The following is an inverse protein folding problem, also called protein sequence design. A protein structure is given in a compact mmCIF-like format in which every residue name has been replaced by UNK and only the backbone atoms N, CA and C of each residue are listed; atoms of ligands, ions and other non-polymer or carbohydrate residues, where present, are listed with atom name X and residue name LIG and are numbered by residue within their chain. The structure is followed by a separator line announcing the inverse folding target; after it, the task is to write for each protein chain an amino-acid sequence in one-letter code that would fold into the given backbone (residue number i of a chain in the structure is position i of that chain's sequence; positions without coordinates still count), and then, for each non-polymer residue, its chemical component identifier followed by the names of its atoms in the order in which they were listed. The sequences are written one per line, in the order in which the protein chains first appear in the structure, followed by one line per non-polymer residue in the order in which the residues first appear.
data_IF_732856150431
#
_entry.id   IF_732856150431
#
_cell.length_a   1.000
_cell.length_b   1.000
_cell.length_c   1.000
_cell.angle_alpha   90.00
_cell.angle_beta   90.00
_cell.angle_gamma   90.00
#
_symmetry.space_group_name_H-M   'P 1'
#
loop_
_entity.id
_entity.type
_entity.pdbx_description
1 polymer ?
#
# COMPACT_ATOMS: atom_id res chain seq x y z
N UNK A 1 7.19 7.55 8.29
CA UNK A 1 5.74 6.29 7.73
C UNK A 1 4.80 7.50 8.07
N UNK A 2 4.90 8.76 8.67
CA UNK A 2 3.96 9.86 8.36
C UNK A 2 3.64 10.32 7.12
N UNK A 3 4.72 10.61 6.45
CA UNK A 3 5.07 11.42 4.95
C UNK A 3 4.55 10.64 3.65
N UNK A 4 4.40 9.04 3.96
CA UNK A 4 4.20 8.23 3.36
C UNK A 4 2.88 8.34 2.89
N UNK A 5 1.97 8.29 4.70
CA UNK A 5 0.62 8.63 4.23
C UNK A 5 -0.22 9.90 3.75
N UNK A 6 0.35 11.07 4.08
CA UNK A 6 0.29 12.01 3.36
C UNK A 6 0.71 11.76 2.21
N UNK A 7 1.37 11.79 1.83
CA UNK A 7 1.46 11.65 -0.15
C UNK A 7 0.74 10.91 -0.63
N UNK A 8 -0.20 9.83 0.02
CA UNK A 8 -0.91 8.61 -0.27
C UNK A 8 -2.43 9.83 0.11
N UNK A 9 -2.90 9.86 0.88
CA UNK A 9 -3.91 10.44 1.24
C UNK A 9 -4.35 11.96 0.43
N UNK A 10 -2.84 12.69 0.02
CA UNK A 10 -2.84 13.73 -1.01
C UNK A 10 -3.27 13.15 -2.84
N UNK A 11 -2.48 12.00 -3.39
CA UNK A 11 -2.80 11.32 -4.41
C UNK A 11 -4.05 10.93 -4.35
N UNK A 12 -4.95 10.73 -3.38
CA UNK A 12 -6.08 9.52 -3.29
C UNK A 12 -7.60 11.13 -3.15
N UNK A 13 -6.97 12.53 -2.69
CA UNK A 13 -7.77 13.09 -3.05
C UNK A 13 -7.37 13.90 -4.38
N UNK A 14 -6.06 13.82 -5.05
CA UNK A 14 -6.32 13.98 -6.65
C UNK A 14 -7.68 13.42 -7.38
N UNK A 15 -7.39 12.16 -6.88
CA UNK A 15 -8.50 11.55 -7.73
C UNK A 15 -10.06 11.47 -7.50
N UNK A 16 -9.85 12.58 -6.62
CA UNK A 16 -11.37 12.57 -5.66
C UNK A 16 -11.66 13.68 -6.80
N UNK A 17 -11.05 14.53 -6.57
CA UNK A 17 -10.97 15.93 -7.53
C UNK A 17 -11.20 15.58 -8.80
N UNK A 18 -10.54 14.84 -9.68
CA UNK A 18 -10.38 14.53 -11.07
C UNK A 18 -12.14 13.89 -11.11
N UNK A 19 -12.86 13.45 -10.65
CA UNK A 19 -13.78 12.37 -10.56
C UNK A 19 -14.72 13.56 -10.59
N UNK A 20 -14.65 14.47 -9.57
CA UNK A 20 -15.63 15.65 -9.42
C UNK A 20 -15.75 16.23 -10.82
N UNK A 21 -14.67 16.95 -10.84
CA UNK A 21 -14.33 17.82 -11.69
C UNK A 21 -14.89 17.43 -13.16
N UNK A 22 -14.78 16.28 -14.01
CA UNK A 22 -15.61 15.38 -14.86
C UNK A 22 -16.84 15.17 -14.88
N UNK A 23 -17.12 14.88 -13.67
CA UNK A 23 -18.82 14.70 -13.48
C UNK A 23 -19.84 16.27 -13.51
N UNK A 24 -18.92 17.45 -13.57
CA UNK A 24 -19.28 18.63 -13.34
C UNK A 24 -19.47 19.30 -14.91
N UNK A 25 -18.47 19.05 -15.42
CA UNK A 25 -17.59 19.78 -16.52
C UNK A 25 -18.02 18.92 -18.20
N UNK A 26 -18.22 17.47 -17.83
CA UNK A 26 -17.96 16.68 -18.64
C UNK A 26 -17.20 16.76 -20.12
N UNK A 27 -16.19 17.14 -20.03
CA UNK A 27 -15.37 17.62 -21.34
C UNK A 27 -13.71 16.30 -20.99
N UNK A 28 -13.97 15.61 -22.03
CA UNK A 28 -13.43 14.80 -22.48
C UNK A 28 -11.82 14.96 -22.71
N UNK A 29 -11.70 16.13 -23.45
CA UNK A 29 -10.23 16.53 -23.71
C UNK A 29 -9.49 16.84 -23.00
N UNK A 30 -10.01 17.74 -21.61
CA UNK A 30 -9.35 18.08 -20.12
C UNK A 30 -9.67 17.25 -19.50
N UNK A 31 -9.99 16.07 -19.12
CA UNK A 31 -10.42 14.72 -18.64
C UNK A 31 -9.17 14.31 -18.95
N UNK A 32 -8.42 13.79 -20.24
CA UNK A 32 -7.52 12.72 -20.81
C UNK A 32 -5.91 13.90 -19.96
N UNK A 33 -6.10 15.23 -20.25
CA UNK A 33 -5.26 15.57 -20.33
C UNK A 33 -4.80 15.77 -18.34
N UNK A 34 -5.52 16.16 -16.93
CA UNK A 34 -6.16 15.92 -16.94
C UNK A 34 -5.58 14.69 -15.65
N UNK A 35 -6.22 13.19 -16.33
CA UNK A 35 -5.42 11.97 -15.99
C UNK A 35 -4.28 11.73 -16.43
N UNK A 36 -4.27 11.96 -17.37
CA UNK A 36 -2.14 11.76 -17.52
C UNK A 36 -1.41 12.72 -16.65
N UNK A 37 -1.52 14.21 -16.33
CA UNK A 37 -0.90 14.26 -14.62
C UNK A 37 -1.57 13.97 -13.54
N UNK A 38 -2.36 13.34 -13.52
CA UNK A 38 -2.23 12.20 -12.36
C UNK A 38 -1.63 10.59 -11.90
N UNK A 39 -1.71 10.59 -13.49
CA UNK A 39 -0.70 9.10 -13.60
C UNK A 39 0.88 9.62 -13.51
N UNK A 40 0.93 10.41 -14.10
CA UNK A 40 2.57 10.82 -14.03
C UNK A 40 3.18 11.15 -12.28
N UNK A 41 1.68 11.98 -12.14
CA UNK A 41 2.27 12.12 -10.71
C UNK A 41 2.41 11.03 -9.60
N UNK A 42 1.19 9.82 -9.91
CA UNK A 42 0.87 8.78 -9.08
C UNK A 42 2.29 8.12 -9.72
N UNK A 43 2.64 7.36 -11.03
CA UNK A 43 4.51 6.95 -11.59
C UNK A 43 5.56 7.54 -10.12
N UNK A 44 5.49 8.98 -10.41
CA UNK A 44 6.60 9.69 -9.74
C UNK A 44 6.43 8.95 -8.13
N UNK A 45 5.49 9.37 -7.25
CA UNK A 45 5.24 9.08 -5.98
C UNK A 45 5.76 7.49 -5.93
N UNK A 46 5.10 6.62 -7.19
CA UNK A 46 5.86 4.88 -6.09
C UNK A 46 6.87 5.36 -6.52
N UNK A 47 7.60 5.41 -7.75
CA UNK A 47 9.13 5.22 -7.99
C UNK A 47 9.98 6.05 -6.77
N UNK A 48 9.37 6.97 -6.04
CA UNK A 48 10.24 7.82 -4.99
C UNK A 48 9.92 7.11 -3.50
N UNK A 49 8.33 6.42 -3.74
CA UNK A 49 8.05 5.46 -2.46
C UNK A 49 8.44 4.46 -1.97
N UNK A 50 9.06 3.56 -3.22
CA UNK A 50 9.49 2.02 -3.15
C UNK A 50 10.60 2.06 -2.68
N UNK A 51 11.84 2.75 -3.11
CA UNK A 51 12.89 2.58 -1.96
C UNK A 51 12.69 2.78 -0.34
N UNK A 52 11.89 3.56 -0.16
CA UNK A 52 11.62 3.16 0.94
C UNK A 52 10.75 2.23 1.72
N UNK A 53 9.80 2.05 1.03
CA UNK A 53 8.92 0.68 1.51
C UNK A 53 9.92 -0.37 1.37
N UNK A 54 10.65 -0.82 0.71
CA UNK A 54 11.77 -1.85 0.78
C UNK A 54 12.49 -2.01 1.94
N UNK A 55 13.21 -0.60 2.04
CA UNK A 55 14.34 -0.18 3.16
C UNK A 55 13.09 -0.96 5.11
N UNK A 56 12.21 -0.08 4.49
CA UNK A 56 10.93 -0.12 5.97
C UNK A 56 10.72 -1.81 5.91
N UNK A 57 10.22 -2.98 5.10
CA UNK A 57 9.93 -4.09 5.07
C UNK A 57 11.36 -4.79 5.45
N UNK A 58 12.31 -4.86 4.73
CA UNK A 58 13.83 -4.97 5.10
C UNK A 58 14.08 -5.23 6.51
N UNK A 59 14.21 -3.80 7.21
CA UNK A 59 14.22 -3.70 8.47
C UNK A 59 13.25 -3.95 9.54
N UNK A 60 12.23 -4.40 9.08
CA UNK A 60 11.59 -5.47 9.95
C UNK A 60 11.71 -7.13 9.76
N UNK A 61 12.05 -7.36 8.86
CA UNK A 61 12.31 -8.78 8.69
C UNK A 61 13.81 -9.38 9.31
N UNK A 62 15.05 -7.97 9.09
CA UNK A 62 16.10 -8.06 9.76
C UNK A 62 15.75 -7.93 11.37
N UNK A 63 14.83 -7.31 11.57
CA UNK A 63 14.76 -7.37 13.51
C UNK A 63 13.81 -8.70 13.74
N UNK A 64 13.67 -9.48 12.79
CA UNK A 64 12.87 -10.63 13.58
C UNK A 64 13.73 -11.59 13.16
N UNK A 65 14.82 -11.51 12.36
CA UNK A 65 16.12 -12.35 12.50
C UNK A 65 16.73 -11.95 13.23
N UNK A 66 17.33 -11.17 13.63
CA UNK A 66 18.16 -10.80 14.99
C UNK A 66 17.51 -11.28 16.12
N UNK A 67 15.74 -10.86 16.07
CA UNK A 67 15.04 -11.67 17.64
C UNK A 67 14.82 -13.07 17.65
N UNK A 68 15.21 -13.97 16.25
CA UNK A 68 15.10 -14.73 16.17
C UNK A 68 16.43 -15.71 17.02
N UNK A 69 17.75 -15.06 16.45
CA UNK A 69 18.97 -15.44 16.57
C UNK A 69 19.46 -15.17 17.94
N UNK A 70 18.86 -13.95 18.98
CA UNK A 70 19.23 -13.60 20.35
C UNK A 70 18.40 -15.10 20.75
N UNK A 71 17.34 -15.37 20.71
CA UNK A 71 16.29 -16.37 21.06
C UNK A 71 17.02 -17.47 21.41
N UNK A 72 17.68 -17.67 20.14
CA UNK A 72 18.45 -19.38 19.89
C UNK A 72 19.76 -19.42 21.23
N UNK A 73 20.43 -18.05 21.11
CA UNK A 73 21.66 -18.04 21.72
C UNK A 73 21.59 -17.95 23.45
N UNK A 74 20.17 -17.72 23.59
CA UNK A 74 19.69 -17.45 25.06
C UNK A 74 19.51 -18.72 25.35
N UNK A 75 19.07 -19.93 24.44
CA UNK A 75 18.26 -20.73 24.97
C UNK A 75 19.39 -22.12 24.89
N UNK A 76 20.81 -21.66 24.40
CA UNK A 76 21.77 -22.23 24.67
C UNK A 76 22.77 -22.37 25.89
N UNK A 77 22.18 -20.79 26.32
CA UNK A 77 23.13 -20.44 27.57
C UNK A 77 22.01 -20.99 28.91
N UNK A 78 20.83 -21.27 28.95
CA UNK A 78 19.94 -21.61 30.00
C UNK A 78 20.31 -23.19 29.94
N UNK A 79 20.58 -23.69 29.26
CA UNK A 79 20.84 -25.22 28.69
C UNK A 79 22.55 -25.58 29.57
N UNK A 80 23.11 -24.45 29.44
CA UNK A 80 24.10 -24.40 30.65
C UNK A 80 24.45 -24.20 32.30
N UNK A 81 23.19 -23.83 32.49
CA UNK A 81 22.85 -23.44 33.79
C UNK A 81 23.44 -22.25 34.24
N UNK A 82 23.47 -21.40 33.65
CA UNK A 82 23.83 -19.48 33.10
C UNK A 82 23.11 -18.60 33.90
N UNK A 83 21.61 -19.42 34.22
CA UNK A 83 20.55 -18.01 34.25
C UNK A 83 20.45 -17.28 35.28
N UNK A 84 20.49 -16.38 35.25
CA UNK A 84 20.22 -15.14 35.86
C UNK A 84 18.73 -14.53 36.25
N UNK A 85 18.12 -14.92 37.20
CA UNK A 85 17.06 -14.92 37.24
C UNK A 85 16.39 -13.32 37.45
N UNK A 86 15.27 -12.70 36.93
CA UNK A 86 14.43 -11.60 37.02
C UNK A 86 13.89 -10.69 35.88
N UNK A 87 14.53 -10.76 34.79
CA UNK A 87 14.65 -9.59 34.02
C UNK A 87 13.70 -10.47 32.36
N UNK A 88 12.51 -11.29 32.69
CA UNK A 88 11.64 -11.73 31.55
C UNK A 88 10.94 -10.61 30.27
N UNK A 89 11.69 -9.10 30.84
CA UNK A 89 10.62 -7.65 30.03
C UNK A 89 11.58 -7.19 29.12
N UNK A 90 12.74 -7.52 28.74
CA UNK A 90 13.55 -7.03 27.99
C UNK A 90 13.58 -7.91 26.49
N UNK A 91 12.77 -8.88 26.27
CA UNK A 91 12.58 -9.33 24.89
C UNK A 91 11.07 -8.95 24.51
N UNK A 92 10.43 -8.71 25.29
CA UNK A 92 8.84 -8.29 24.64
C UNK A 92 9.09 -6.95 24.45
N UNK A 93 9.91 -6.01 24.64
CA UNK A 93 9.95 -4.74 24.14
C UNK A 93 9.99 -4.51 22.90
N UNK A 94 11.33 -5.32 22.10
CA UNK A 94 11.87 -5.31 20.69
C UNK A 94 10.66 -5.61 19.84
N UNK A 95 10.42 -7.09 20.05
CA UNK A 95 9.09 -7.55 19.36
C UNK A 95 7.57 -7.03 19.81
N UNK A 96 7.52 -5.82 20.70
CA UNK A 96 6.38 -5.00 20.17
C UNK A 96 6.82 -3.61 19.29
N UNK A 97 7.34 -3.35 19.22
CA UNK A 97 8.39 -2.40 18.29
C UNK A 97 8.27 -2.91 16.90
N UNK A 98 9.04 -4.31 16.76
CA UNK A 98 9.30 -4.65 15.09
C UNK A 98 7.31 -4.97 14.80
N UNK A 99 6.05 -5.47 15.69
CA UNK A 99 4.68 -5.69 15.52
C UNK A 99 4.29 -4.08 15.21
N UNK A 100 4.10 -3.48 16.26
CA UNK A 100 3.79 -2.31 15.85
C UNK A 100 4.17 -1.39 14.32
N UNK A 101 5.78 -1.64 13.87
CA UNK A 101 6.14 -0.85 13.07
C UNK A 101 5.43 -1.62 11.77
N UNK A 102 5.70 -3.02 11.72
CA UNK A 102 4.88 -4.43 10.78
C UNK A 102 3.47 -3.73 10.36
N UNK A 103 2.87 -3.90 11.52
CA UNK A 103 1.23 -2.92 11.09
C UNK A 103 1.21 -1.82 10.40
N UNK A 104 2.18 -0.73 11.04
CA UNK A 104 1.94 0.30 10.44
C UNK A 104 2.39 0.48 8.86
N UNK A 105 3.43 -0.64 8.74
CA UNK A 105 3.52 -0.55 6.98
C UNK A 105 2.71 -1.10 6.50
N UNK A 106 1.99 -2.26 6.55
CA UNK A 106 0.71 -2.91 6.38
C UNK A 106 -0.01 -2.10 6.32
N UNK A 107 -0.32 -1.31 7.00
CA UNK A 107 -1.79 -0.09 6.99
C UNK A 107 -1.25 0.94 5.79
N UNK A 108 0.18 1.43 5.60
CA UNK A 108 -0.03 2.26 4.38
C UNK A 108 0.28 1.60 3.18
N UNK A 109 0.79 0.27 3.10
CA UNK A 109 0.41 -0.51 1.64
C UNK A 109 -0.87 -0.97 1.19
N UNK A 110 -1.63 -1.24 2.19
CA UNK A 110 -3.29 -1.39 2.33
C UNK A 110 -3.87 0.27 1.61
N UNK A 111 -3.54 1.85 2.15
CA UNK A 111 -3.38 2.51 1.23
C UNK A 111 -3.12 2.94 -0.11
N UNK A 112 -2.09 2.52 -0.02
CA UNK A 112 -1.39 2.76 -1.87
C UNK A 112 -2.17 1.60 -2.55
N UNK A 113 -2.44 -0.07 -1.90
CA UNK A 113 -3.39 -0.51 -2.53
C UNK A 113 -4.79 -0.12 -3.02
N UNK A 114 -5.44 0.79 -1.94
CA UNK A 114 -6.90 1.56 -2.12
C UNK A 114 -7.24 2.55 -3.34
N UNK A 115 -5.93 3.41 -3.31
CA UNK A 115 -5.37 3.73 -4.17
C UNK A 115 -5.18 3.72 -5.72
N UNK A 116 -4.44 2.59 -5.63
CA UNK A 116 -4.66 1.53 -6.79
C UNK A 116 -5.94 1.20 -6.93
N UNK A 117 -6.92 0.65 -6.35
CA UNK A 117 -8.37 0.32 -6.83
C UNK A 117 -9.25 1.12 -7.32
N UNK A 118 -9.02 2.27 -6.65
CA UNK A 118 -9.88 3.81 -6.92
C UNK A 118 -9.34 4.14 -8.89
N UNK A 119 -8.09 4.22 -8.58
CA UNK A 119 -7.76 4.49 -10.18
C UNK A 119 -8.61 3.38 -11.16
N UNK A 120 -8.70 2.36 -10.66
CA UNK A 120 -9.39 1.22 -11.31
C UNK A 120 -10.93 1.15 -11.61
N UNK A 121 -11.50 2.07 -10.73
CA UNK A 121 -13.05 2.15 -10.41
C UNK A 121 -13.21 3.29 -11.16
N UNK A 122 -12.59 4.44 -11.57
CA UNK A 122 -12.79 5.45 -12.34
C UNK A 122 -13.47 5.76 -13.48
N UNK A 123 -12.59 4.15 -14.19
CA UNK A 123 -13.28 3.83 -15.55
C UNK A 123 -14.86 3.63 -15.53
N UNK A 124 -15.08 3.24 -14.79
CA UNK A 124 -16.47 2.56 -14.29
C UNK A 124 -17.12 3.84 -14.09
N UNK A 125 -17.24 4.84 -12.78
CA UNK A 125 -17.57 5.70 -12.84
C UNK A 125 -17.62 6.90 -13.52
N UNK A 126 -16.66 6.89 -14.53
CA UNK A 126 -17.01 7.67 -16.22
C UNK A 126 -18.00 7.17 -16.58
N UNK A 127 -17.77 6.18 -16.92
CA UNK A 127 -19.15 4.96 -17.58
C UNK A 127 -20.42 5.15 -17.24
N UNK A 128 -20.46 5.42 -16.49
CA UNK A 128 -21.83 5.62 -15.23
C UNK A 128 -22.19 6.73 -15.31
N UNK A 129 -21.58 7.93 -15.78
CA UNK A 129 -22.68 8.77 -15.66
C UNK A 129 -23.27 9.11 -17.17
N UNK A 130 -24.63 9.85 -16.51
CA UNK A 130 -25.77 9.74 -17.86
C UNK A 130 -24.67 10.86 -18.49
N UNK A 131 -25.15 11.02 -19.79
CA UNK A 131 -25.07 12.31 -20.94
C UNK A 131 -25.79 13.31 -20.63
N UNK A 132 -25.37 14.99 -20.59
CA UNK A 132 -26.31 15.71 -20.53
C UNK A 132 -27.75 15.74 -21.50
N UNK A 133 -28.22 16.34 -21.22
CA UNK A 133 -29.52 16.26 -22.55
C UNK A 133 -29.26 17.32 -23.44
N UNK A 134 -28.48 16.90 -23.97
CA UNK A 134 -27.86 17.80 -25.24
C UNK A 134 -28.55 16.88 -26.35
N UNK A 135 -28.95 18.13 -27.56
CA UNK A 135 -29.29 17.13 -28.79
C UNK A 135 -28.27 16.52 -29.81
N UNK A 136 -26.78 16.85 -29.47
CA UNK A 136 -26.19 15.58 -30.05
C UNK A 136 -25.38 14.54 -29.13
N UNK A 137 -26.29 13.83 -28.95
CA UNK A 137 -25.65 12.69 -28.35
C UNK A 137 -24.90 12.10 -28.62
N UNK A 138 -24.53 12.02 -29.59
CA UNK A 138 -23.38 11.26 -30.72
C UNK A 138 -22.23 11.28 -30.59
N UNK A 139 -21.67 12.77 -30.37
CA UNK A 139 -20.31 13.19 -30.34
C UNK A 139 -19.13 12.63 -28.73
N UNK A 140 -20.05 12.96 -27.68
CA UNK A 140 -20.10 13.21 -26.19
C UNK A 140 -19.79 11.73 -25.81
N UNK A 141 -20.69 10.33 -26.47
CA UNK A 141 -20.23 9.22 -26.23
C UNK A 141 -19.01 8.73 -26.60
N UNK A 142 -18.42 9.32 -28.25
CA UNK A 142 -17.41 8.94 -28.68
C UNK A 142 -15.76 9.49 -27.66
N UNK A 143 -16.46 10.94 -27.30
CA UNK A 143 -14.62 11.02 -26.48
C UNK A 143 -14.40 10.62 -24.87
N UNK A 144 -15.83 10.39 -24.58
CA UNK A 144 -16.17 9.29 -23.12
C UNK A 144 -15.64 8.18 -23.26
N UNK A 145 -15.92 7.12 -24.20
CA UNK A 145 -15.18 6.05 -24.59
C UNK A 145 -13.84 5.68 -24.67
N UNK A 146 -13.36 7.24 -25.12
CA UNK A 146 -12.06 7.02 -25.47
C UNK A 146 -11.16 7.80 -24.33
N UNK A 147 -11.82 8.28 -23.46
CA UNK A 147 -10.90 8.57 -22.25
C UNK A 147 -11.03 7.24 -21.32
N UNK A 148 -12.22 6.61 -21.50
CA UNK A 148 -12.21 5.17 -20.74
C UNK A 148 -11.30 4.48 -21.02
N UNK A 149 -11.23 4.09 -22.38
CA UNK A 149 -10.33 3.15 -23.01
C UNK A 149 -8.74 3.94 -22.58
N UNK A 150 -8.89 5.08 -22.95
CA UNK A 150 -7.12 5.99 -22.04
C UNK A 150 -6.86 5.76 -20.64
N UNK A 151 -7.98 5.56 -19.73
CA UNK A 151 -7.54 5.04 -18.35
C UNK A 151 -7.12 3.74 -18.09
N UNK A 152 -8.25 2.93 -18.60
CA UNK A 152 -7.90 1.22 -18.63
C UNK A 152 -5.96 1.47 -19.15
N UNK A 153 -6.02 1.87 -20.49
CA UNK A 153 -4.77 1.66 -21.23
C UNK A 153 -3.35 2.19 -20.85
N UNK A 154 -3.73 2.97 -19.40
CA UNK A 154 -2.79 4.05 -19.03
C UNK A 154 -2.36 3.06 -17.81
N UNK A 155 -2.86 1.75 -17.71
CA UNK A 155 -2.71 1.01 -16.10
C UNK A 155 -2.27 1.99 -15.01
N UNK A 156 -3.26 2.72 -14.52
CA UNK A 156 -2.34 3.82 -13.44
C UNK A 156 -2.63 3.29 -12.15
N UNK A 157 -1.97 3.54 -11.38
CA UNK A 157 -1.88 2.57 -10.11
C UNK A 157 -0.61 2.51 -9.28
N UNK A 158 -0.58 2.24 -7.84
CA UNK A 158 0.54 2.01 -7.26
C UNK A 158 1.60 0.93 -7.40
N UNK A 159 2.45 1.18 -8.05
CA UNK A 159 3.45 -0.17 -8.63
C UNK A 159 4.65 0.18 -6.96
N UNK A 160 5.08 -1.10 -6.92
CA UNK A 160 6.27 -1.50 -6.44
C UNK A 160 7.38 -2.21 -6.86
N UNK A 161 8.45 -2.11 -7.78
CA UNK A 161 9.44 -3.09 -8.78
C UNK A 161 8.28 -3.56 -9.87
N UNK A 162 7.52 -2.33 -10.35
CA UNK A 162 7.35 -2.85 -11.76
C UNK A 162 5.57 -3.57 -11.30
N UNK A 163 5.29 -3.72 -10.22
CA UNK A 163 4.36 -4.80 -9.98
C UNK A 163 3.06 -3.83 -9.13
N UNK A 164 1.88 -3.77 -9.52
CA UNK A 164 1.09 -3.18 -9.33
C UNK A 164 0.11 -4.16 -7.57
N UNK A 165 0.44 -2.75 -6.59
CA UNK A 165 -0.15 -3.52 -5.38
C UNK A 165 -1.32 -3.79 -5.15
N UNK A 166 -1.62 -4.98 -4.89
CA UNK A 166 -2.62 -5.38 -4.72
C UNK A 166 -2.91 -5.70 -3.37
N UNK A 167 -4.25 -5.30 -2.93
CA UNK A 167 -4.90 -5.36 -1.09
C UNK A 167 -4.24 -6.87 -1.03
N UNK A 168 -4.58 -8.01 -2.04
CA UNK A 168 -4.24 -9.39 -2.12
C UNK A 168 -3.06 -9.79 -1.25
N UNK A 169 -2.13 -8.98 -2.09
CA UNK A 169 -0.60 -9.09 -1.83
C UNK A 169 -0.43 -8.43 -0.80
N UNK A 170 -0.72 -7.38 -0.31
CA UNK A 170 -0.63 -6.72 1.46
C UNK A 170 -1.16 -8.02 2.57
N UNK A 171 -2.47 -8.53 1.82
CA UNK A 171 -2.87 -9.70 3.21
C UNK A 171 -1.76 -10.54 3.31
N UNK A 172 -1.16 -10.92 2.23
CA UNK A 172 -0.40 -11.88 2.20
C UNK A 172 0.69 -11.84 3.10
N UNK A 173 1.30 -10.69 2.91
CA UNK A 173 2.89 -10.03 3.67
C UNK A 173 2.05 -9.91 5.13
N UNK A 174 1.02 -9.35 5.42
CA UNK A 174 0.78 -9.11 7.00
C UNK A 174 0.70 -10.76 7.31
N UNK A 175 -0.60 -11.82 6.52
CA UNK A 175 -0.40 -12.86 7.14
C UNK A 175 0.83 -14.21 7.67
N UNK A 176 1.98 -13.22 6.80
CA UNK A 176 3.51 -14.38 6.61
C UNK A 176 4.13 -13.42 8.25
N UNK A 177 3.78 -11.84 8.57
CA UNK A 177 4.15 -11.60 9.56
C UNK A 177 3.58 -12.20 10.55
N UNK A 178 2.24 -12.13 10.90
CA UNK A 178 1.59 -12.79 11.85
C UNK A 178 2.47 -14.18 12.08
N UNK A 179 2.29 -15.33 10.62
CA UNK A 179 2.53 -16.88 11.32
C UNK A 179 4.17 -16.16 11.63
N UNK A 180 5.45 -15.40 11.30
CA UNK A 180 6.63 -15.05 11.96
C UNK A 180 6.19 -14.75 13.25
N UNK A 181 5.70 -14.29 13.74
CA UNK A 181 5.14 -13.06 15.34
C UNK A 181 4.78 -14.69 16.22
N UNK A 182 3.93 -15.31 15.65
CA UNK A 182 3.29 -16.62 16.25
C UNK A 182 4.52 -17.65 16.83
N UNK A 183 4.81 -18.13 15.58
CA UNK A 183 6.41 -18.59 15.55
C UNK A 183 7.23 -18.43 16.66
N UNK A 184 7.85 -17.22 16.23
CA UNK A 184 8.50 -16.50 17.80
C UNK A 184 8.09 -16.94 19.15
N UNK A 185 6.55 -15.80 19.48
CA UNK A 185 6.56 -16.45 20.48
C UNK A 185 6.05 -17.66 21.47
N UNK A 186 5.44 -18.44 20.02
CA UNK A 186 5.39 -19.94 20.46
C UNK A 186 7.17 -20.64 21.20
N UNK A 187 8.24 -20.11 20.60
CA UNK A 187 9.60 -20.49 20.89
C UNK A 187 9.48 -20.01 22.16
N UNK A 188 9.37 -18.60 22.21
CA UNK A 188 10.08 -18.16 23.53
C UNK A 188 9.18 -18.66 24.79
N UNK A 189 8.11 -19.31 24.28
CA UNK A 189 7.07 -19.72 25.26
C UNK A 189 7.55 -21.48 25.59
N UNK A 190 8.19 -22.16 25.20
CA UNK A 190 8.63 -23.11 24.76
C UNK A 190 9.74 -23.78 25.21
N UNK A 191 10.96 -22.47 25.33
CA UNK A 191 12.56 -22.48 26.04
C UNK A 191 11.99 -22.39 27.63
#
# INVERSE_FOLDING_TARGET
MFLKLHVLSCLDLMIDDFSRQYAEHGDAEQGILQWSLIQATLNQASNRLEGSFLISFTAIVAGFATLTADLFSSAEMLDRGLACSGEESWLLQPLLMIISKGLLLTYVLLRAARISHKCGRTKHFINSLLPPPSEDSSYLDTGRSYLVRYIDDSAAGFCIQGGRITAFAVMKLFYGMCALTFAIITQAYSS
#
